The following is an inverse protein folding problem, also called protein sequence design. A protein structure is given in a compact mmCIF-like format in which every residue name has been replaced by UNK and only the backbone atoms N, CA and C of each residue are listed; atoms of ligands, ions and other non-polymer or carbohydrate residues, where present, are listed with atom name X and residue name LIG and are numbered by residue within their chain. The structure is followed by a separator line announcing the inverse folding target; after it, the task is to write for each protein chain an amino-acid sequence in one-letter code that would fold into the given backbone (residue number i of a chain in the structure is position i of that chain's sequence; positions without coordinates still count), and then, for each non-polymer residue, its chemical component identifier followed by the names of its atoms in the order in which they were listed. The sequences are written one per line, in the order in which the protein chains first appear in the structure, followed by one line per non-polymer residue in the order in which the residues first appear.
data_IF_885960342711
#
_entry.id   IF_885960342711
#
_cell.length_a   1.000
_cell.length_b   1.000
_cell.length_c   1.000
_cell.angle_alpha   90.00
_cell.angle_beta   90.00
_cell.angle_gamma   90.00
#
_symmetry.space_group_name_H-M   'P 1'
#
loop_
_entity.id
_entity.type
_entity.pdbx_description
1 polymer ?
#
# COMPACT_ATOMS: atom_id res chain seq x y z
N UNK A 1 10.25 -39.85 -29.82
CA UNK A 1 9.11 -39.89 -28.27
C UNK A 1 10.67 -39.11 -27.24
N UNK A 2 10.04 -38.46 -26.94
CA UNK A 2 10.96 -37.45 -25.90
C UNK A 2 10.86 -37.94 -24.59
N UNK A 3 12.32 -38.99 -24.02
CA UNK A 3 12.15 -39.31 -22.79
C UNK A 3 12.49 -38.50 -21.81
N UNK A 4 11.10 -38.21 -20.98
CA UNK A 4 11.71 -37.26 -19.60
C UNK A 4 12.38 -38.21 -18.40
N UNK A 5 13.17 -37.22 -18.50
CA UNK A 5 15.12 -37.64 -17.30
C UNK A 5 14.30 -37.74 -16.01
N UNK A 6 13.91 -38.88 -15.29
CA UNK A 6 13.49 -38.88 -14.28
C UNK A 6 15.10 -38.72 -13.44
N UNK A 7 14.98 -38.22 -12.54
CA UNK A 7 15.99 -37.73 -11.73
C UNK A 7 15.68 -37.97 -10.15
N UNK A 8 16.24 -39.51 -9.98
CA UNK A 8 16.92 -40.14 -9.28
C UNK A 8 17.60 -39.30 -8.08
N UNK A 9 16.81 -38.65 -6.96
CA UNK A 9 18.44 -37.90 -5.74
C UNK A 9 18.53 -38.62 -4.99
N UNK A 10 19.98 -39.17 -5.15
CA UNK A 10 20.54 -40.33 -4.20
C UNK A 10 21.02 -39.04 -2.48
N UNK A 11 20.43 -39.07 -1.74
CA UNK A 11 20.68 -38.49 -0.72
C UNK A 11 22.24 -39.01 0.20
N UNK A 12 23.33 -38.13 -0.68
CA UNK A 12 24.86 -38.37 0.28
C UNK A 12 24.38 -37.19 1.36
N UNK A 13 24.52 -37.55 2.68
CA UNK A 13 24.56 -37.13 3.70
C UNK A 13 26.10 -36.48 4.12
N UNK A 14 26.65 -35.40 3.24
CA UNK A 14 27.56 -34.21 3.42
C UNK A 14 27.30 -33.40 5.12
N UNK A 15 28.10 -33.06 5.38
CA UNK A 15 27.53 -32.66 6.50
C UNK A 15 28.02 -31.50 5.99
N UNK A 16 26.93 -30.59 5.59
CA UNK A 16 27.12 -29.59 5.42
C UNK A 16 26.21 -28.47 6.36
N UNK A 17 27.26 -27.30 6.93
CA UNK A 17 26.96 -26.35 7.81
C UNK A 17 25.48 -25.97 7.83
N UNK A 18 24.97 -25.89 8.62
CA UNK A 18 23.68 -25.63 9.02
C UNK A 18 23.18 -24.12 8.74
N UNK A 19 23.80 -23.66 7.81
CA UNK A 19 23.24 -22.42 6.90
C UNK A 19 23.16 -22.17 5.34
N UNK A 20 22.44 -23.97 5.30
CA UNK A 20 21.82 -23.66 3.61
C UNK A 20 20.79 -24.24 3.77
N UNK A 21 19.81 -23.29 3.34
CA UNK A 21 18.27 -24.28 2.82
C UNK A 21 18.00 -24.13 1.45
N UNK A 22 17.69 -25.40 1.20
CA UNK A 22 17.35 -25.59 -0.41
C UNK A 22 16.05 -25.45 -0.43
N UNK A 23 15.66 -24.79 -1.56
CA UNK A 23 14.21 -24.10 -1.93
C UNK A 23 13.72 -24.32 -3.23
N UNK A 24 12.45 -24.16 -3.39
CA UNK A 24 11.98 -24.87 -4.66
C UNK A 24 10.91 -23.98 -4.86
N UNK A 25 11.20 -22.88 -6.03
CA UNK A 25 10.65 -21.69 -6.01
C UNK A 25 9.18 -21.80 -6.87
N UNK A 26 8.52 -22.89 -7.72
CA UNK A 26 7.91 -23.67 -8.07
C UNK A 26 7.82 -24.74 -8.74
N UNK A 27 6.95 -25.39 -8.79
CA UNK A 27 6.41 -27.14 -9.20
C UNK A 27 5.37 -27.68 -8.97
N UNK A 28 5.39 -28.72 -9.71
CA UNK A 28 4.39 -29.78 -9.04
C UNK A 28 4.78 -30.36 -7.99
N UNK A 29 3.90 -31.06 -7.16
CA UNK A 29 3.78 -32.01 -5.93
C UNK A 29 2.72 -32.86 -6.59
N UNK A 30 3.33 -34.28 -6.23
CA UNK A 30 2.91 -35.63 -6.59
C UNK A 30 2.59 -36.07 -5.41
N UNK A 31 1.53 -36.39 -4.39
CA UNK A 31 1.10 -37.08 -3.45
C UNK A 31 1.08 -38.72 -3.59
N UNK A 32 1.39 -39.48 -2.57
CA UNK A 32 0.75 -40.91 -2.97
C UNK A 32 -0.92 -41.31 -3.46
N UNK A 33 -1.13 -40.93 -3.13
CA UNK A 33 -2.92 -41.05 -3.48
C UNK A 33 -3.47 -40.43 -5.09
N UNK A 34 -2.18 -40.23 -5.70
CA UNK A 34 -2.13 -39.59 -7.13
C UNK A 34 -2.69 -38.39 -7.31
N UNK A 35 -2.52 -37.93 -6.01
CA UNK A 35 -2.96 -35.65 -6.37
C UNK A 35 -1.62 -35.33 -6.41
N UNK A 36 -2.44 -34.44 -7.51
CA UNK A 36 -1.22 -33.32 -8.15
C UNK A 36 -1.84 -32.10 -7.55
N UNK A 37 -0.97 -31.28 -7.41
CA UNK A 37 -0.49 -30.10 -6.39
C UNK A 37 0.37 -29.04 -7.01
N UNK A 38 0.09 -28.02 -7.36
CA UNK A 38 0.59 -27.10 -8.18
C UNK A 38 1.34 -25.90 -6.81
N UNK A 39 2.23 -25.40 -6.58
CA UNK A 39 3.25 -24.85 -5.92
C UNK A 39 3.97 -23.62 -5.94
N UNK A 40 4.28 -22.95 -5.03
CA UNK A 40 5.13 -22.08 -4.93
C UNK A 40 6.13 -22.01 -4.22
N UNK A 41 7.14 -21.70 -3.52
CA UNK A 41 8.27 -21.38 -2.52
C UNK A 41 8.38 -22.72 -1.47
N UNK A 42 8.47 -23.72 -2.28
CA UNK A 42 8.77 -25.16 -1.14
C UNK A 42 9.76 -24.86 -0.11
N UNK A 43 9.82 -25.39 0.90
CA UNK A 43 11.17 -25.36 1.39
C UNK A 43 10.76 -26.68 2.36
N UNK A 44 11.89 -27.09 2.87
CA UNK A 44 11.79 -28.56 3.58
C UNK A 44 12.37 -27.77 5.14
N UNK A 45 11.60 -29.10 5.95
CA UNK A 45 11.64 -28.35 7.43
C UNK A 45 11.74 -29.62 8.06
N UNK A 46 12.82 -30.34 8.65
CA UNK A 46 13.15 -30.93 9.15
C UNK A 46 12.20 -32.58 8.34
N UNK A 47 11.23 -33.42 8.29
CA UNK A 47 10.58 -34.30 8.15
C UNK A 47 9.63 -34.17 7.18
N UNK A 48 9.52 -32.66 7.17
CA UNK A 48 8.02 -31.96 6.65
C UNK A 48 8.62 -30.67 5.41
N UNK A 49 7.69 -30.96 4.10
CA UNK A 49 7.83 -29.69 3.16
C UNK A 49 6.52 -28.49 3.75
N UNK A 50 6.68 -27.66 2.90
CA UNK A 50 6.44 -26.24 3.65
C UNK A 50 5.85 -25.62 2.30
N UNK A 51 4.93 -25.41 1.66
CA UNK A 51 4.52 -24.79 0.29
C UNK A 51 3.68 -24.15 0.42
N UNK A 52 3.52 -22.98 -0.67
CA UNK A 52 2.32 -22.54 -0.74
C UNK A 52 1.40 -23.17 -2.27
N UNK A 53 0.18 -23.68 -1.75
CA UNK A 53 -0.31 -24.14 -2.86
C UNK A 53 -1.31 -22.96 -3.67
N UNK A 54 -1.17 -23.57 -5.17
CA UNK A 54 -1.20 -22.41 -6.45
C UNK A 54 -2.98 -22.08 -6.57
N UNK A 55 -3.41 -23.32 -6.20
CA UNK A 55 -4.89 -23.68 -6.09
C UNK A 55 -5.69 -22.46 -5.50
N UNK A 56 -5.41 -22.41 -3.94
CA UNK A 56 -6.23 -21.14 -2.85
C UNK A 56 -4.77 -20.42 -2.41
N UNK A 57 -3.42 -20.10 -2.82
CA UNK A 57 -2.46 -19.62 -2.28
C UNK A 57 -2.05 -20.06 -0.93
N UNK A 58 -3.17 -20.54 -0.42
CA UNK A 58 -2.62 -21.28 1.32
C UNK A 58 -1.50 -21.82 1.67
N UNK A 59 -0.72 -21.19 2.95
CA UNK A 59 0.44 -22.45 2.81
C UNK A 59 0.28 -23.45 3.32
N UNK A 60 0.39 -24.49 2.91
CA UNK A 60 0.54 -26.22 3.31
C UNK A 60 1.66 -26.49 3.70
N UNK A 61 1.45 -27.46 4.96
CA UNK A 61 2.49 -28.47 5.24
C UNK A 61 2.38 -29.57 5.51
N UNK A 62 3.18 -30.70 4.42
CA UNK A 62 3.02 -32.15 4.85
C UNK A 62 4.12 -33.01 4.48
N UNK A 63 4.27 -33.94 5.18
CA UNK A 63 4.91 -35.11 6.45
C UNK A 63 5.93 -35.36 4.68
N UNK A 64 7.16 -35.93 4.30
CA UNK A 64 7.44 -36.12 3.12
C UNK A 64 7.19 -37.69 2.98
N UNK A 65 6.74 -38.67 3.83
CA UNK A 65 5.99 -39.74 3.99
C UNK A 65 4.67 -39.60 2.95
N UNK A 66 4.29 -38.32 3.22
CA UNK A 66 2.85 -38.43 1.95
C UNK A 66 3.19 -37.64 0.03
N UNK A 67 4.66 -38.17 0.35
CA UNK A 67 4.61 -37.08 -1.06
C UNK A 67 5.43 -38.55 -1.58
N UNK A 68 4.88 -38.61 -2.87
CA UNK A 68 5.28 -39.62 -4.17
C UNK A 68 6.46 -39.06 -4.86
N UNK A 69 6.66 -37.77 -5.60
CA UNK A 69 7.07 -36.93 -6.27
C UNK A 69 7.01 -35.48 -6.52
N UNK A 70 8.01 -34.50 -6.74
CA UNK A 70 8.43 -33.55 -6.52
C UNK A 70 8.92 -32.85 -7.81
N UNK A 71 8.04 -32.19 -8.34
CA UNK A 71 8.60 -31.87 -9.59
C UNK A 71 9.21 -30.37 -10.02
N UNK A 72 10.21 -29.93 -9.52
CA UNK A 72 10.63 -28.49 -9.56
C UNK A 72 12.08 -28.32 -9.78
N UNK A 73 12.65 -27.06 -9.34
CA UNK A 73 14.64 -26.76 -9.83
C UNK A 73 14.34 -26.33 -8.71
N UNK A 74 15.59 -26.93 -7.83
CA UNK A 74 15.89 -26.45 -6.61
C UNK A 74 16.77 -25.20 -6.52
N UNK A 75 17.01 -24.40 -5.70
CA UNK A 75 17.62 -23.47 -5.28
C UNK A 75 18.48 -23.52 -4.48
N UNK A 76 19.70 -23.23 -4.44
CA UNK A 76 20.17 -23.33 -2.94
C UNK A 76 20.24 -21.67 -2.06
N UNK A 77 20.29 -21.70 -0.53
CA UNK A 77 19.68 -20.35 -0.75
C UNK A 77 20.86 -20.72 0.83
N UNK A 78 21.80 -19.84 0.66
CA UNK A 78 22.49 -19.80 2.41
C UNK A 78 22.28 -18.39 3.26
N UNK A 79 21.72 -18.97 4.68
CA UNK A 79 21.68 -18.58 6.11
C UNK A 79 22.64 -17.85 6.77
N UNK A 80 23.30 -17.00 6.12
CA UNK A 80 24.13 -16.11 7.45
C UNK A 80 24.02 -14.62 7.72
N UNK A 81 23.88 -14.44 8.80
CA UNK A 81 24.13 -12.53 9.27
C UNK A 81 23.13 -12.08 8.23
N UNK A 82 22.56 -10.81 9.06
CA UNK A 82 21.47 -10.04 8.64
C UNK A 82 21.98 -9.48 7.17
N UNK A 83 21.16 -9.36 6.12
CA UNK A 83 21.00 -9.85 4.37
C UNK A 83 22.49 -8.01 4.52
N UNK A 84 23.33 -8.26 3.77
CA UNK A 84 24.43 -7.16 3.17
C UNK A 84 22.99 -7.04 2.17
N UNK A 85 22.64 -5.58 2.19
CA UNK A 85 21.60 -5.47 1.33
C UNK A 85 22.16 -5.68 -0.14
N UNK A 86 21.80 -6.68 -0.97
CA UNK A 86 21.57 -6.71 -2.64
C UNK A 86 21.02 -5.54 -3.17
N UNK A 87 21.48 -4.54 -3.46
CA UNK A 87 20.93 -3.60 -4.10
C UNK A 87 20.63 -4.17 -5.49
N UNK A 88 19.47 -4.68 -5.51
CA UNK A 88 18.49 -4.55 -6.33
C UNK A 88 18.45 -3.36 -6.86
N UNK A 89 19.00 -3.05 -8.25
CA UNK A 89 19.13 -1.12 -8.80
C UNK A 89 17.97 -0.60 -8.56
N UNK A 90 17.64 0.11 -7.30
CA UNK A 90 16.70 0.99 -7.45
C UNK A 90 15.89 0.67 -8.59
N UNK A 91 14.89 0.62 -9.10
CA UNK A 91 14.34 1.42 -10.07
C UNK A 91 13.82 2.73 -9.59
N UNK A 92 14.40 3.57 -10.22
CA UNK A 92 14.44 5.39 -9.54
C UNK A 92 13.10 5.63 -10.57
N UNK A 93 12.48 4.33 -9.48
CA UNK A 93 11.11 5.40 -9.60
C UNK A 93 10.89 6.76 -9.14
N UNK A 94 10.52 7.65 -10.24
CA UNK A 94 10.52 9.02 -10.35
C UNK A 94 9.32 9.86 -9.07
N UNK A 95 9.13 8.52 -8.66
CA UNK A 95 7.77 9.23 -7.59
C UNK A 95 8.36 9.88 -6.46
N UNK A 96 8.07 10.52 -6.29
CA UNK A 96 8.14 11.64 -4.47
C UNK A 96 8.64 10.56 -3.39
N UNK A 97 9.66 10.65 -2.52
CA UNK A 97 10.06 10.35 -1.56
C UNK A 97 10.63 11.45 -0.64
N UNK A 98 9.55 11.47 0.76
CA UNK A 98 10.64 12.76 1.43
C UNK A 98 10.84 11.97 2.31
N UNK A 99 12.28 12.66 3.38
CA UNK A 99 12.81 12.14 4.15
C UNK A 99 11.96 12.01 5.50
N UNK A 100 11.12 10.43 5.55
CA UNK A 100 11.02 10.14 6.88
C UNK A 100 11.01 8.91 7.06
N UNK A 101 11.64 8.21 8.19
CA UNK A 101 11.79 7.29 8.59
C UNK A 101 10.37 5.91 8.66
N UNK A 102 10.92 4.93 7.91
CA UNK A 102 9.59 3.99 7.73
C UNK A 102 9.20 3.61 8.89
N UNK A 103 7.87 3.88 9.20
CA UNK A 103 6.63 3.35 10.25
C UNK A 103 5.34 4.19 10.03
N UNK A 104 5.01 3.55 11.83
CA UNK A 104 3.41 4.24 12.17
C UNK A 104 3.97 5.68 13.20
N UNK A 105 3.39 7.18 12.26
CA UNK A 105 3.07 8.28 12.89
C UNK A 105 1.86 8.30 13.37
N UNK A 106 1.51 7.81 14.51
CA UNK A 106 0.47 7.41 15.36
C UNK A 106 -0.17 9.44 15.77
N UNK A 107 0.74 10.16 15.81
CA UNK A 107 0.25 11.66 16.06
C UNK A 107 0.45 12.58 15.26
N UNK A 108 -0.06 13.66 15.08
CA UNK A 108 0.61 14.37 14.36
C UNK A 108 1.86 15.31 14.68
N UNK A 109 2.20 15.41 16.21
CA UNK A 109 3.49 15.60 16.39
C UNK A 109 4.55 14.60 16.35
N UNK A 110 4.31 13.57 16.33
CA UNK A 110 5.27 12.33 15.77
C UNK A 110 5.83 12.49 14.12
N UNK A 111 4.58 13.18 13.57
CA UNK A 111 4.91 13.21 12.10
C UNK A 111 5.89 14.70 12.17
N UNK A 112 5.36 15.63 12.84
CA UNK A 112 6.14 17.01 12.71
C UNK A 112 7.83 16.57 13.35
N UNK A 113 8.19 16.07 14.11
CA UNK A 113 8.97 15.46 14.80
C UNK A 113 9.69 14.38 13.76
N UNK A 114 9.20 13.92 12.49
CA UNK A 114 9.80 13.02 12.01
C UNK A 114 10.21 11.90 12.45
N UNK A 115 9.72 11.42 13.75
CA UNK A 115 9.96 10.30 14.89
C UNK A 115 8.99 9.64 14.68
N UNK A 116 8.58 8.14 13.80
CA UNK A 116 7.58 7.23 14.03
C UNK A 116 7.59 6.85 15.35
N UNK A 117 6.16 6.41 16.01
CA UNK A 117 5.97 6.37 17.21
C UNK A 117 6.14 4.79 17.20
N UNK A 118 6.46 3.71 16.42
CA UNK A 118 6.17 2.56 15.87
C UNK A 118 7.08 2.17 14.38
N UNK A 119 8.08 1.00 14.41
CA UNK A 119 8.24 0.59 13.17
C UNK A 119 8.08 -0.73 12.99
N UNK A 120 6.84 -1.28 12.95
CA UNK A 120 6.29 -2.71 12.74
C UNK A 120 6.35 -3.33 11.12
N UNK A 121 6.19 -4.13 10.96
CA UNK A 121 6.23 -4.84 9.36
C UNK A 121 5.21 -4.67 8.90
N UNK A 122 4.60 -4.27 7.92
CA UNK A 122 3.06 -3.82 7.54
C UNK A 122 3.29 -4.06 6.14
N UNK A 123 1.96 -4.35 5.95
CA UNK A 123 1.33 -5.20 4.46
C UNK A 123 0.56 -3.80 3.87
N UNK A 124 0.63 -3.28 2.55
CA UNK A 124 -0.75 -2.65 2.11
C UNK A 124 -1.48 -3.43 1.64
N UNK A 125 -2.93 -3.38 1.36
CA UNK A 125 -4.16 -4.51 0.86
C UNK A 125 -4.99 -3.22 -0.34
N UNK A 126 -5.70 -3.93 -1.40
CA UNK A 126 -6.29 -3.02 -2.15
C UNK A 126 -7.94 -2.42 -1.66
N UNK A 127 -8.38 -1.72 -2.68
CA UNK A 127 -9.75 -0.85 -1.63
C UNK A 127 -10.92 -2.17 -1.91
N UNK A 128 -11.02 -2.50 -2.75
CA UNK A 128 -12.00 -3.39 -3.56
C UNK A 128 -11.73 -4.81 -2.95
N UNK A 129 -12.86 -5.53 -3.00
CA UNK A 129 -13.17 -6.87 -2.65
C UNK A 129 -13.26 -7.55 -1.67
N UNK A 130 -13.90 -8.20 -1.55
CA UNK A 130 -13.87 -8.95 0.28
C UNK A 130 -13.05 -9.91 0.23
N UNK A 131 -12.08 -9.97 -0.56
CA UNK A 131 -11.06 -10.79 0.06
C UNK A 131 -9.32 -9.46 -0.66
N UNK A 132 -9.25 -9.33 0.51
CA UNK A 132 -8.46 -7.71 0.30
C UNK A 132 -7.12 -8.52 -0.07
N UNK A 133 -6.56 -8.55 -1.30
CA UNK A 133 -5.58 -8.66 -2.10
C UNK A 133 -4.42 -8.31 -1.14
N UNK A 134 -3.25 -8.52 -0.86
CA UNK A 134 -1.70 -7.61 -0.39
C UNK A 134 -0.87 -7.40 -1.86
N UNK A 135 -0.82 -6.14 -1.52
CA UNK A 135 -0.51 -5.00 -3.02
C UNK A 135 1.15 -5.27 -2.84
N UNK A 136 1.89 -5.88 -4.03
CA UNK A 136 3.19 -6.14 -3.82
C UNK A 136 4.10 -4.67 -4.05
N UNK A 137 3.35 -3.67 -4.73
CA UNK A 137 4.00 -2.54 -5.37
C UNK A 137 3.76 -1.60 -4.30
N UNK A 138 3.84 -0.25 -4.85
CA UNK A 138 3.35 1.22 -4.15
C UNK A 138 1.90 1.48 -5.08
N UNK A 139 1.19 2.33 -4.80
CA UNK A 139 -0.09 2.40 -4.81
C UNK A 139 -0.48 4.16 -4.10
N UNK A 140 -1.37 4.74 -4.92
CA UNK A 140 -1.85 6.44 -4.21
C UNK A 140 -2.84 6.00 -3.02
N UNK A 141 -3.92 4.77 -3.38
CA UNK A 141 -4.91 4.61 -2.02
C UNK A 141 -4.85 3.06 -1.70
N UNK A 142 -4.93 3.13 -0.54
CA UNK A 142 -4.74 1.91 0.19
C UNK A 142 -4.78 1.46 1.59
N UNK A 143 -5.19 0.33 2.27
CA UNK A 143 -5.36 0.06 3.63
C UNK A 143 -4.21 -0.23 3.85
N UNK A 144 -3.44 0.02 5.13
CA UNK A 144 -2.77 -0.62 5.75
C UNK A 144 -3.06 -1.78 6.41
N UNK A 145 -2.03 -2.80 7.16
CA UNK A 145 -2.59 -3.82 8.15
C UNK A 145 -0.89 -4.01 8.89
N UNK A 146 -0.84 -4.59 9.47
CA UNK A 146 0.13 -5.18 10.38
C UNK A 146 0.52 -6.60 9.96
N UNK A 147 1.66 -6.62 9.55
CA UNK A 147 2.04 -8.14 8.83
C UNK A 147 1.55 -9.44 9.75
N UNK A 148 1.95 -9.17 10.91
CA UNK A 148 2.17 -10.42 11.58
C UNK A 148 0.63 -10.94 12.18
N UNK A 149 -0.20 -9.25 12.64
CA UNK A 149 -1.84 -10.18 12.97
C UNK A 149 -3.20 -9.95 11.96
N UNK A 150 -3.07 -9.42 10.76
CA UNK A 150 -3.61 -9.39 9.52
C UNK A 150 -4.77 -8.14 10.03
N UNK A 151 -4.16 -7.17 11.06
CA UNK A 151 -4.87 -6.12 12.16
C UNK A 151 -5.08 -4.86 10.83
N UNK A 152 -5.99 -4.36 10.64
CA UNK A 152 -6.29 -3.34 9.91
C UNK A 152 -5.73 -1.90 10.62
N UNK A 153 -4.55 -0.95 10.32
CA UNK A 153 -4.46 0.10 11.21
C UNK A 153 -5.38 1.46 10.77
N UNK A 154 -5.33 1.75 12.18
CA UNK A 154 -6.54 2.72 12.34
C UNK A 154 -6.27 4.04 13.42
N UNK A 155 -6.77 5.29 12.60
CA UNK A 155 -6.55 6.19 13.94
C UNK A 155 -5.00 6.23 14.44
N UNK A 156 -4.37 6.96 13.17
CA UNK A 156 -2.71 7.14 12.82
C UNK A 156 -3.03 8.36 11.87
N UNK A 157 -1.85 9.63 12.23
CA UNK A 157 -1.88 10.26 11.48
C UNK A 157 -0.84 10.14 9.97
N UNK A 158 -0.33 9.43 9.95
CA UNK A 158 0.73 8.96 8.98
C UNK A 158 1.79 8.03 9.13
N UNK A 159 1.66 6.87 7.63
CA UNK A 159 2.74 5.90 7.50
C UNK A 159 3.63 6.22 6.53
N UNK A 160 4.95 5.86 6.97
CA UNK A 160 5.63 5.85 6.01
C UNK A 160 6.29 4.28 5.56
N UNK A 161 5.95 3.91 4.43
CA UNK A 161 6.24 2.41 3.82
C UNK A 161 7.17 2.48 2.93
N UNK A 162 8.02 1.91 2.85
CA UNK A 162 9.14 1.38 1.35
C UNK A 162 9.70 2.94 1.04
N UNK A 163 9.64 4.05 2.39
CA UNK A 163 10.32 5.49 1.78
C UNK A 163 8.96 6.43 1.03
N UNK A 164 7.80 6.00 1.26
CA UNK A 164 6.91 6.78 0.48
C UNK A 164 5.89 7.23 1.58
N UNK A 165 5.52 7.84 1.65
CA UNK A 165 4.72 8.61 3.04
C UNK A 165 3.02 9.01 2.81
N UNK A 166 2.61 8.07 3.17
CA UNK A 166 0.89 8.37 3.60
C UNK A 166 -0.02 9.00 4.31
N UNK A 167 -0.71 9.58 4.18
CA UNK A 167 -2.07 10.19 4.99
C UNK A 167 -3.03 9.54 5.43
N UNK A 168 -3.79 8.76 6.20
CA UNK A 168 -4.90 8.45 6.81
C UNK A 168 -5.84 9.75 6.22
N UNK A 169 -6.88 9.43 5.58
CA UNK A 169 -8.55 9.91 5.10
C UNK A 169 -8.98 10.88 6.76
N UNK A 170 -8.71 9.94 7.72
CA UNK A 170 -9.29 10.20 9.26
C UNK A 170 -8.51 11.33 9.47
N UNK A 171 -7.32 11.26 9.60
CA UNK A 171 -6.53 12.12 9.96
C UNK A 171 -6.35 13.62 9.17
N UNK A 172 -6.15 13.41 7.70
CA UNK A 172 -6.67 14.52 6.96
C UNK A 172 -7.78 15.43 7.73
N UNK A 173 -9.00 14.68 7.83
CA UNK A 173 -10.06 15.29 8.15
C UNK A 173 -10.06 15.91 9.43
N UNK A 174 -9.82 15.08 10.17
CA UNK A 174 -9.96 15.65 11.98
C UNK A 174 -8.30 17.14 11.93
N UNK A 175 -7.34 17.36 10.50
CA UNK A 175 -6.48 18.12 10.96
C UNK A 175 -6.69 18.86 10.04
N UNK A 176 -8.04 19.52 9.67
CA UNK A 176 -8.10 20.09 8.10
C UNK A 176 -8.24 21.34 8.95
N UNK A 177 -8.16 22.58 7.85
CA UNK A 177 -8.52 23.71 8.10
C UNK A 177 -10.04 24.30 8.39
N UNK A 178 -10.18 24.89 9.42
CA UNK A 178 -12.01 25.16 9.95
C UNK A 178 -12.73 25.30 8.63
N UNK A 179 -12.20 25.47 7.09
CA UNK A 179 -13.02 26.77 6.42
C UNK A 179 -13.59 24.67 5.32
N UNK A 180 -12.82 23.66 5.65
CA UNK A 180 -12.88 22.59 5.00
C UNK A 180 -13.85 21.53 5.74
N UNK A 181 -14.51 21.74 6.77
CA UNK A 181 -15.28 20.95 7.68
C UNK A 181 -15.96 20.47 6.97
N UNK A 182 -16.77 20.98 5.86
CA UNK A 182 -17.58 20.42 5.04
C UNK A 182 -17.54 19.11 4.54
N UNK A 183 -16.26 18.67 4.64
CA UNK A 183 -15.70 17.69 3.96
C UNK A 183 -15.36 15.95 4.37
N UNK A 184 -15.95 14.73 3.80
CA UNK A 184 -16.15 13.91 4.62
C UNK A 184 -15.86 12.81 3.28
N UNK A 185 -15.75 11.44 4.14
CA UNK A 185 -15.50 10.01 3.09
C UNK A 185 -15.53 8.98 4.09
N UNK A 186 -16.84 7.66 3.41
CA UNK A 186 -17.18 6.80 4.17
C UNK A 186 -16.04 5.55 4.01
N UNK A 187 -14.87 5.56 4.03
CA UNK A 187 -13.58 5.24 4.12
C UNK A 187 -12.29 5.56 4.81
N UNK A 188 -12.66 6.30 6.51
CA UNK A 188 -11.90 7.40 6.82
C UNK A 188 -10.64 6.20 7.10
N UNK A 189 -10.73 4.91 6.99
CA UNK A 189 -9.34 4.44 7.41
C UNK A 189 -8.22 3.88 6.25
N UNK A 190 -9.04 4.43 5.28
CA UNK A 190 -8.27 4.76 4.22
C UNK A 190 -6.87 5.57 3.91
N UNK A 191 -5.87 5.48 3.20
CA UNK A 191 -4.84 6.10 2.96
C UNK A 191 -4.63 6.78 1.88
N UNK A 192 -3.87 7.86 1.69
CA UNK A 192 -3.19 8.09 0.50
C UNK A 192 -1.96 8.41 0.30
N UNK A 193 -1.44 8.53 -0.84
CA UNK A 193 -0.01 9.16 -0.42
C UNK A 193 0.49 10.25 -0.98
N UNK A 194 1.24 10.79 -0.80
CA UNK A 194 1.99 12.15 -0.64
C UNK A 194 2.73 11.50 -2.28
N UNK A 195 2.22 12.73 -3.49
CA UNK A 195 2.71 12.68 -4.39
C UNK A 195 3.74 13.61 -4.97
N UNK A 196 3.63 14.63 -4.32
CA UNK A 196 4.70 15.72 -4.62
C UNK A 196 5.04 16.25 -3.36
N UNK A 197 5.95 16.83 -2.85
CA UNK A 197 6.42 17.68 -1.74
C UNK A 197 7.66 19.26 -1.89
N UNK A 198 6.89 19.97 -1.69
CA UNK A 198 8.21 21.20 -1.65
C UNK A 198 8.92 22.06 -0.54
N UNK A 199 9.12 22.82 -0.24
CA UNK A 199 9.75 23.65 0.80
C UNK A 199 8.76 23.84 1.63
N UNK A 200 7.16 23.70 1.66
CA UNK A 200 6.39 24.61 2.50
C UNK A 200 5.23 23.11 2.47
N UNK A 201 5.30 22.33 2.01
CA UNK A 201 3.95 21.90 1.56
C UNK A 201 4.30 20.28 1.73
N UNK A 202 3.28 19.40 1.71
CA UNK A 202 2.89 17.93 1.05
C UNK A 202 1.77 18.11 0.45
N UNK A 203 1.56 17.71 -1.23
CA UNK A 203 0.92 17.34 -2.01
C UNK A 203 0.05 15.79 -1.99
N UNK A 204 -1.36 15.78 -1.67
CA UNK A 204 -1.72 14.50 -1.89
C UNK A 204 -3.27 14.27 -2.44
N UNK A 205 -3.40 13.75 -3.22
CA UNK A 205 -4.85 13.94 -3.40
C UNK A 205 -6.08 12.43 -2.81
N UNK A 206 -6.95 12.97 -2.34
CA UNK A 206 -8.24 11.82 -2.12
C UNK A 206 -9.67 11.85 -2.72
N UNK A 207 -10.47 10.95 -2.52
CA UNK A 207 -11.23 10.69 -3.09
C UNK A 207 -12.37 11.38 -2.00
N UNK A 208 -12.95 12.74 -2.01
CA UNK A 208 -14.18 13.28 -0.91
C UNK A 208 -15.10 13.81 -1.49
N UNK A 209 -16.12 14.17 -0.14
CA UNK A 209 -17.65 14.18 -0.68
C UNK A 209 -17.74 15.35 0.39
N UNK A 210 -19.06 16.53 -0.21
CA UNK A 210 -19.28 17.36 0.86
C UNK A 210 -20.29 16.77 1.74
N UNK A 211 -20.31 16.75 3.07
CA UNK A 211 -20.68 15.75 4.37
C UNK A 211 -22.24 16.40 3.86
N UNK A 212 -22.90 17.51 3.87
CA UNK A 212 -24.04 18.26 3.70
C UNK A 212 -24.97 17.48 2.57
N UNK A 213 -23.97 18.02 1.47
CA UNK A 213 -24.70 17.22 0.11
C UNK A 213 -25.11 16.04 0.41
N UNK A 214 -24.03 15.11 0.81
CA UNK A 214 -24.12 13.32 0.70
C UNK A 214 -24.72 13.37 2.07
N UNK A 215 -24.67 13.55 3.20
CA UNK A 215 -25.75 13.51 4.25
C UNK A 215 -27.55 13.94 3.50
N UNK A 216 -27.68 14.94 2.96
CA UNK A 216 -28.92 15.31 2.59
C UNK A 216 -29.13 13.94 1.57
N UNK A 217 -28.07 13.51 0.83
CA UNK A 217 -28.68 12.51 -0.75
C UNK A 217 -29.09 11.33 0.28
N UNK A 218 -28.38 10.79 1.55
CA UNK A 218 -28.55 9.42 2.36
C UNK A 218 -29.79 9.61 2.84
N UNK A 219 -30.50 10.87 3.31
CA UNK A 219 -31.37 11.04 4.08
C UNK A 219 -32.73 11.09 3.46
N UNK A 220 -32.74 11.88 2.25
CA UNK A 220 -33.88 12.71 1.34
C UNK A 220 -34.68 11.50 0.66
N UNK A 221 -33.84 10.88 0.08
CA UNK A 221 -33.74 9.93 -1.67
C UNK A 221 -33.82 8.54 -1.13
N UNK A 222 -33.89 7.68 -0.11
CA UNK A 222 -33.77 6.37 0.11
C UNK A 222 -32.59 5.76 -0.96
N UNK A 223 -33.21 4.67 -0.97
CA UNK A 223 -32.25 3.41 -1.86
C UNK A 223 -31.97 4.50 -3.01
N UNK A 224 -32.31 4.99 -4.05
CA UNK A 224 -31.44 6.22 -4.83
C UNK A 224 -30.70 7.32 -4.28
N UNK A 225 -31.13 7.61 -2.81
CA UNK A 225 -29.78 8.41 -2.48
C UNK A 225 -28.77 7.90 -2.34
N UNK A 226 -28.63 6.74 -1.75
CA UNK A 226 -27.45 5.99 -1.52
C UNK A 226 -26.60 6.05 -2.71
N UNK A 227 -27.08 5.71 -3.75
CA UNK A 227 -26.72 5.84 -5.18
C UNK A 227 -25.92 7.12 -5.63
N UNK A 228 -27.01 8.16 -5.77
CA UNK A 228 -26.41 9.64 -5.02
C UNK A 228 -25.33 10.08 -4.34
N UNK A 229 -25.15 9.68 -3.36
CA UNK A 229 -24.56 9.51 -2.23
C UNK A 229 -22.97 8.89 -3.11
N UNK A 230 -22.78 8.23 -3.35
CA UNK A 230 -21.66 7.63 -4.06
C UNK A 230 -21.55 8.08 -5.01
N UNK A 231 -22.23 8.77 -6.06
CA UNK A 231 -21.60 9.75 -7.48
C UNK A 231 -21.28 10.96 -6.41
N UNK A 232 -21.27 11.28 -5.35
CA UNK A 232 -20.72 12.81 -5.07
C UNK A 232 -19.17 12.50 -4.46
N UNK A 233 -18.55 12.09 -4.33
CA UNK A 233 -17.39 11.76 -3.92
C UNK A 233 -16.39 11.73 -5.44
N UNK A 234 -15.85 13.04 -5.15
CA UNK A 234 -14.54 13.33 -5.85
C UNK A 234 -13.36 13.32 -5.89
N UNK A 235 -12.18 13.54 -6.46
CA UNK A 235 -10.67 13.51 -6.45
C UNK A 235 -10.54 15.09 -6.03
N UNK A 236 -9.50 14.65 -5.07
CA UNK A 236 -9.06 16.42 -5.03
C UNK A 236 -8.12 16.44 -3.88
N UNK A 237 -7.57 17.79 -4.48
CA UNK A 237 -6.14 18.00 -4.08
C UNK A 237 -6.27 18.50 -2.94
N UNK A 238 -5.19 18.09 -1.70
CA UNK A 238 -5.40 18.47 -0.37
C UNK A 238 -3.78 18.65 0.16
N UNK A 239 -3.54 19.39 0.61
CA UNK A 239 -2.47 19.93 0.85
C UNK A 239 -1.93 19.95 2.51
N UNK A 240 -0.66 19.22 2.63
CA UNK A 240 -0.14 19.58 4.38
C UNK A 240 0.51 20.92 3.98
N UNK A 241 0.05 21.52 5.04
CA UNK A 241 0.87 22.97 5.35
C UNK A 241 1.81 23.16 6.21
N UNK A 242 2.96 23.19 6.30
CA UNK A 242 3.97 22.88 7.18
C UNK A 242 3.69 24.18 7.97
N UNK A 243 3.35 25.19 7.81
CA UNK A 243 3.69 26.52 8.47
C UNK A 243 2.47 26.77 9.76
N UNK A 244 0.95 26.06 9.25
CA UNK A 244 -0.11 25.84 9.71
C UNK A 244 -0.05 24.92 10.68
N UNK A 245 0.35 24.03 9.91
CA UNK A 245 0.47 22.74 10.38
C UNK A 245 -1.04 22.11 10.46
N UNK A 246 -1.85 22.21 9.21
CA UNK A 246 -3.24 21.97 9.04
C UNK A 246 -3.35 21.12 7.09
N UNK A 247 -4.14 20.46 7.20
CA UNK A 247 -4.70 19.89 5.76
C UNK A 247 -5.58 21.12 5.30
N UNK A 248 -5.47 21.67 4.16
CA UNK A 248 -5.84 22.32 2.84
C UNK A 248 -6.35 21.65 2.16
N UNK A 249 -7.74 21.59 1.47
CA UNK A 249 -8.47 20.61 0.98
C UNK A 249 -9.10 21.82 -0.47
N UNK A 250 -8.82 21.44 -1.59
CA UNK A 250 -9.55 21.93 -2.75
C UNK A 250 -10.60 21.18 -3.14
N UNK A 251 -11.61 22.26 -2.21
CA UNK A 251 -13.12 21.63 -2.33
C UNK A 251 -13.95 21.90 -3.67
N UNK A 252 -13.21 22.97 -4.19
CA UNK A 252 -13.53 23.99 -5.51
C UNK A 252 -12.34 24.58 -6.74
N UNK A 253 -12.22 24.88 -7.45
CA UNK A 253 -11.36 25.63 -8.43
C UNK A 253 -10.88 27.30 -7.56
N UNK A 254 -11.64 27.69 -6.77
CA UNK A 254 -12.03 29.14 -6.01
C UNK A 254 -10.71 28.94 -5.09
N UNK A 255 -11.03 27.54 -3.59
CA UNK A 255 -10.30 27.02 -3.00
C UNK A 255 -8.93 26.96 -3.30
N UNK A 256 -8.36 26.36 -4.61
CA UNK A 256 -7.32 25.96 -5.49
C UNK A 256 -6.83 27.62 -5.44
N UNK A 257 -7.89 28.21 -6.10
CA UNK A 257 -6.90 29.44 -6.55
C UNK A 257 -6.59 30.37 -5.63
N UNK A 258 -7.30 30.37 -4.35
CA UNK A 258 -6.44 31.16 -3.35
C UNK A 258 -5.77 30.31 -2.40
N UNK A 259 -5.10 29.43 -2.75
CA UNK A 259 -4.23 28.68 -2.28
C UNK A 259 -2.94 29.04 -2.91
N UNK A 260 -3.11 28.78 -4.65
CA UNK A 260 -1.50 28.74 -5.59
C UNK A 260 -1.71 30.35 -5.77
N UNK A 261 -2.56 31.45 -5.93
CA UNK A 261 -2.27 33.05 -6.65
C UNK A 261 -1.40 33.51 -5.50
N UNK A 262 -0.88 33.42 -4.27
CA UNK A 262 0.10 33.93 -3.49
C UNK A 262 1.43 33.30 -3.80
N UNK A 263 1.53 32.02 -4.33
CA UNK A 263 2.30 31.38 -4.34
C UNK A 263 3.29 31.13 -5.66
N UNK A 264 2.13 31.29 -6.34
CA UNK A 264 2.37 31.12 -8.15
C UNK A 264 1.03 31.51 -8.72
N UNK A 265 1.14 32.96 -9.33
CA UNK A 265 0.08 33.72 -9.95
C UNK A 265 0.08 33.09 -11.45
N UNK A 266 0.81 32.57 -12.42
CA UNK A 266 0.89 31.86 -13.61
C UNK A 266 -0.12 30.55 -13.54
N UNK A 267 0.05 29.81 -12.00
CA UNK A 267 -0.98 28.76 -12.02
C UNK A 267 -2.38 28.95 -11.48
N UNK A 268 -3.24 29.81 -12.15
CA UNK A 268 -4.09 30.50 -11.62
C UNK A 268 -5.19 29.78 -12.74
N UNK A 269 -6.02 28.61 -12.50
CA UNK A 269 -6.97 28.07 -13.34
C UNK A 269 -8.54 29.49 -13.62
N UNK A 270 -8.89 28.93 -14.80
CA UNK A 270 -9.86 30.03 -14.99
C UNK A 270 -11.49 29.32 -14.22
N UNK A 271 -11.01 28.22 -13.72
CA UNK A 271 -12.14 27.84 -12.99
C UNK A 271 -13.62 27.84 -13.95
N UNK A 272 -13.52 26.93 -15.06
CA UNK A 272 -14.73 26.57 -15.46
C UNK A 272 -16.12 26.11 -14.97
N UNK A 273 -15.16 24.77 -14.11
CA UNK A 273 -16.27 23.85 -13.70
C UNK A 273 -15.83 24.18 -11.62
N UNK A 274 -17.15 23.73 -11.23
CA UNK A 274 -16.94 23.90 -10.13
C UNK A 274 -15.53 23.09 -9.00
N UNK A 275 -15.32 22.38 -9.26
CA UNK A 275 -14.07 21.02 -9.51
C UNK A 275 -12.76 21.91 -9.99
N UNK A 276 -11.55 21.62 -9.65
CA UNK A 276 -10.61 22.41 -10.35
C UNK A 276 -9.69 20.62 -11.67
N UNK A 277 -9.26 21.22 -12.41
CA UNK A 277 -8.63 19.91 -13.55
C UNK A 277 -7.10 19.97 -12.45
N UNK A 278 -7.46 18.37 -12.04
CA UNK A 278 -6.41 18.26 -11.37
C UNK A 278 -4.95 17.94 -11.63
N UNK A 279 -5.16 17.77 -13.02
CA UNK A 279 -3.28 17.65 -13.45
C UNK A 279 -2.70 19.20 -14.24
N UNK A 280 -3.71 20.18 -14.13
CA UNK A 280 -3.43 21.42 -14.17
C UNK A 280 -2.83 21.90 -12.31
N UNK A 281 -3.76 21.46 -11.50
CA UNK A 281 -3.22 21.53 -10.37
C UNK A 281 -1.53 20.74 -9.93
N UNK A 282 -1.69 19.64 -10.42
CA UNK A 282 -0.59 18.94 -10.35
C UNK A 282 0.68 19.40 -10.98
N UNK A 283 0.69 19.66 -11.75
CA UNK A 283 1.43 20.81 -12.68
C UNK A 283 2.18 21.86 -11.83
N UNK A 284 0.95 23.11 -11.52
CA UNK A 284 0.90 24.01 -10.59
C UNK A 284 1.75 23.59 -9.34
N UNK A 285 1.50 22.56 -8.66
CA UNK A 285 1.80 21.91 -7.58
C UNK A 285 3.73 21.00 -7.37
N UNK A 286 3.82 20.88 -8.87
CA UNK A 286 5.25 20.91 -8.85
C UNK A 286 6.38 22.10 -9.67
N UNK A 287 5.40 23.75 -9.84
CA UNK A 287 6.09 24.52 -10.33
C UNK A 287 6.31 25.45 -8.68
N UNK A 288 5.84 25.38 -8.09
CA UNK A 288 6.03 25.61 -6.37
C UNK A 288 6.82 24.92 -5.43
N UNK A 289 7.40 23.65 -6.14
CA UNK A 289 8.34 22.94 -4.93
C UNK A 289 9.64 23.36 -4.45
#
# INVERSE_FOLDING_TARGET
MKKSLLLLLLLMFCTVSAQQQTVIPNGTLTLKTDEKITFANMRFKGNQIVFNDLKDNKERTLELTEVKAIEGKAITVDQAAPAPKTVVPEIKDSRFRPNYPDGIYATKEDFINKKPSSAPELIAKELAGFEKERISGIVDHCFFYYAISDEKIKNVFAISYKGHLFFQLEAILKNRNKTDRAQTNSQYNQFTRVTIGGEHYFYAEANLANQWAQGFAYGGMGAAGAIAAQGMQYDKGIVWDFKNQEFNIFKNCKDYNDFIVPLYPEGKLACKSQQPDLYQVRNAMQAIK
#
